data_IF_929492668984
#
_entry.id   IF_929492668984
#
_cell.length_a   1.000
_cell.length_b   1.000
_cell.length_c   1.000
_cell.angle_alpha   90.00
_cell.angle_beta   90.00
_cell.angle_gamma   90.00
#
_symmetry.space_group_name_H-M   'P 1'
#
loop_
_entity.id
_entity.type
_entity.pdbx_description
1 polymer ?
#
# COMPACT_ATOMS: atom_id res chain seq x y z
N UNK A 1 -3.35 -14.34 -7.07
CA UNK A 1 -2.55 -13.43 -7.20
C UNK A 1 -1.91 -13.67 -6.13
N UNK A 2 -1.76 -13.64 -4.97
CA UNK A 2 -1.12 -13.93 -4.21
C UNK A 2 -2.03 -14.72 -3.07
N UNK A 3 -1.20 -15.73 -1.59
CA UNK A 3 -1.85 -15.84 -0.83
C UNK A 3 -0.66 -15.57 0.41
N UNK A 4 -1.46 -15.13 1.28
CA UNK A 4 -1.16 -14.08 2.66
C UNK A 4 -1.62 -15.02 3.99
N UNK A 5 -0.65 -15.65 4.44
CA UNK A 5 -0.85 -16.05 5.86
C UNK A 5 -0.97 -14.85 6.57
N UNK A 6 -2.28 -14.97 7.85
CA UNK A 6 -2.39 -14.45 9.26
C UNK A 6 -2.62 -15.29 10.21
N UNK A 7 -1.90 -14.59 11.38
CA UNK A 7 -1.87 -15.78 12.52
C UNK A 7 -3.18 -16.37 13.43
N UNK A 8 -4.05 -15.91 12.60
CA UNK A 8 -5.49 -16.43 13.03
C UNK A 8 -5.72 -16.81 14.49
N UNK A 9 -7.18 -16.52 14.66
CA UNK A 9 -7.90 -16.49 16.11
C UNK A 9 -7.36 -17.63 16.77
N UNK A 10 -7.28 -18.79 15.74
CA UNK A 10 -7.53 -20.16 16.74
C UNK A 10 -6.20 -20.75 16.69
N UNK A 11 -5.02 -19.94 16.64
CA UNK A 11 -3.52 -20.43 17.05
C UNK A 11 -2.71 -20.53 15.57
N UNK A 12 -3.52 -21.12 14.66
CA UNK A 12 -3.32 -21.93 13.01
C UNK A 12 -3.25 -20.65 11.88
N UNK A 13 -1.75 -20.90 11.41
CA UNK A 13 -1.83 -20.04 10.71
C UNK A 13 -3.21 -19.76 9.72
N UNK A 14 -4.20 -18.60 9.09
CA UNK A 14 -4.79 -19.09 7.89
C UNK A 14 -4.10 -18.55 6.42
N UNK A 15 -4.46 -18.84 5.54
CA UNK A 15 -4.01 -18.46 3.91
C UNK A 15 -4.75 -17.79 3.31
N UNK A 16 -5.13 -16.36 3.47
CA UNK A 16 -6.03 -15.42 2.21
C UNK A 16 -5.61 -15.49 0.93
N UNK A 17 -6.91 -16.04 0.34
CA UNK A 17 -5.95 -16.57 -1.21
C UNK A 17 -6.77 -14.93 -1.73
N UNK A 18 -6.05 -14.15 -2.78
CA UNK A 18 -6.69 -13.32 -3.49
C UNK A 18 -6.60 -14.02 -5.01
N UNK A 19 -7.65 -13.38 -5.18
CA UNK A 19 -7.68 -13.83 -7.05
C UNK A 19 -7.06 -12.76 -7.73
N UNK A 20 -6.94 -12.51 -9.01
CA UNK A 20 -6.27 -11.86 -9.98
C UNK A 20 -7.40 -10.50 -10.43
N UNK A 21 -8.18 -11.02 -10.82
CA UNK A 21 -9.72 -10.03 -11.26
C UNK A 21 -9.95 -9.47 -10.70
N UNK A 22 -11.08 -9.76 -9.50
CA UNK A 22 -11.53 -8.90 -8.51
C UNK A 22 -10.50 -8.15 -7.48
N UNK A 23 -9.38 -9.08 -7.13
CA UNK A 23 -8.52 -7.88 -6.16
C UNK A 23 -7.98 -6.61 -7.53
N UNK A 24 -7.70 -6.50 -8.57
CA UNK A 24 -7.30 -6.17 -9.57
C UNK A 24 -8.80 -5.07 -9.59
N UNK A 25 -9.28 -4.92 -10.11
CA UNK A 25 -10.96 -4.07 -10.25
C UNK A 25 -10.81 -3.43 -8.69
N UNK A 26 -10.84 -4.21 -8.07
CA UNK A 26 -11.16 -3.62 -6.53
C UNK A 26 -9.71 -2.35 -5.93
N UNK A 27 -9.14 -2.62 -5.52
CA UNK A 27 -7.72 -1.75 -5.46
C UNK A 27 -8.04 -0.86 -6.80
N UNK A 28 -7.93 -1.07 -7.85
CA UNK A 28 -8.13 0.51 -8.69
C UNK A 28 -9.14 0.67 -8.65
N UNK A 29 -10.60 1.12 -8.38
CA UNK A 29 -11.69 1.61 -8.06
C UNK A 29 -10.88 2.33 -6.74
N UNK A 30 -10.43 1.61 -5.98
CA UNK A 30 -10.29 2.10 -4.48
C UNK A 30 -9.51 3.41 -4.54
N UNK A 31 -8.85 3.16 -5.46
CA UNK A 31 -7.02 3.97 -5.13
C UNK A 31 -7.97 5.64 -6.56
N UNK A 32 -8.51 5.38 -7.24
CA UNK A 32 -8.95 6.04 -8.21
C UNK A 32 -10.00 6.73 -7.51
N UNK A 33 -11.22 6.36 -6.86
CA UNK A 33 -12.41 6.95 -6.57
C UNK A 33 -12.64 7.30 -5.04
N UNK A 34 -11.81 6.51 -3.96
CA UNK A 34 -11.88 6.72 -2.70
C UNK A 34 -10.69 7.97 -2.61
N UNK A 35 -9.46 7.95 -3.33
CA UNK A 35 -8.36 8.20 -2.91
C UNK A 35 -8.26 9.31 -4.08
N UNK A 36 -8.37 9.60 -5.33
CA UNK A 36 -8.52 10.31 -5.77
C UNK A 36 -7.40 10.38 -6.82
N UNK A 37 -7.01 9.58 -6.81
CA UNK A 37 -5.33 9.38 -7.39
C UNK A 37 -5.49 9.21 -8.77
N UNK A 38 -4.79 9.94 -9.74
CA UNK A 38 -4.97 9.30 -11.34
C UNK A 38 -3.14 9.39 -11.82
N UNK A 39 -3.12 8.77 -13.15
CA UNK A 39 -1.89 8.53 -13.49
C UNK A 39 -1.24 9.11 -13.36
N UNK A 40 0.19 9.31 -12.99
CA UNK A 40 1.53 10.10 -12.75
C UNK A 40 1.02 11.02 -11.51
N UNK A 41 0.54 10.68 -10.79
CA UNK A 41 0.81 11.21 -9.28
C UNK A 41 1.33 10.47 -8.50
N UNK A 42 1.98 11.06 -7.62
CA UNK A 42 3.07 10.41 -6.58
C UNK A 42 2.53 9.72 -5.01
N UNK A 43 2.27 8.94 -5.01
CA UNK A 43 1.73 7.85 -3.81
C UNK A 43 2.35 7.48 -2.48
N UNK A 44 2.14 7.43 -1.44
CA UNK A 44 2.65 7.12 -0.30
C UNK A 44 1.89 5.83 0.62
N UNK A 45 1.29 5.08 0.30
CA UNK A 45 1.13 4.27 1.34
C UNK A 45 1.31 3.90 2.67
N UNK A 46 1.19 4.78 3.73
CA UNK A 46 2.23 4.19 4.76
C UNK A 46 1.48 3.20 5.67
N UNK A 47 2.00 1.97 5.18
CA UNK A 47 1.59 0.81 5.79
C UNK A 47 3.34 0.05 5.65
N UNK A 48 3.19 -1.62 6.32
CA UNK A 48 4.54 -2.41 6.40
C UNK A 48 3.31 -3.27 5.13
N UNK A 49 4.81 -3.49 4.29
CA UNK A 49 4.46 -4.19 2.38
C UNK A 49 4.74 -5.70 3.01
N UNK A 50 4.76 -5.94 4.39
CA UNK A 50 4.21 -7.69 4.40
C UNK A 50 2.64 -7.58 4.78
N UNK A 51 1.76 -6.59 5.04
CA UNK A 51 0.70 -6.78 5.40
C UNK A 51 -0.80 -6.63 4.03
N UNK A 52 -1.70 -7.12 4.39
CA UNK A 52 -2.93 -7.05 2.95
C UNK A 52 -3.22 -5.56 2.50
N UNK A 53 -3.29 -5.04 3.60
CA UNK A 53 -2.73 -3.00 3.43
C UNK A 53 -1.73 -2.85 2.25
N UNK A 54 -0.96 -3.05 2.59
CA UNK A 54 0.61 -2.84 1.95
C UNK A 54 0.57 -3.77 0.35
N UNK A 55 0.32 -4.83 0.27
CA UNK A 55 -0.13 -5.50 -0.86
C UNK A 55 -1.09 -4.66 -1.75
N UNK A 56 -1.82 -4.02 -1.20
CA UNK A 56 -3.09 -3.52 -2.04
C UNK A 56 -2.93 -2.21 -2.17
N UNK A 57 -2.40 -1.39 -1.16
CA UNK A 57 -2.29 0.02 -1.51
C UNK A 57 -0.53 0.39 -1.52
N UNK A 58 0.37 0.10 -1.29
CA UNK A 58 1.31 0.20 -1.75
C UNK A 58 2.08 -0.30 -3.17
N UNK A 59 1.56 -1.87 -3.23
CA UNK A 59 1.94 -2.17 -4.37
C UNK A 59 0.83 -2.27 -5.48
N UNK A 60 -0.39 -3.43 -5.93
CA UNK A 60 -1.27 -3.60 -6.63
C UNK A 60 -1.73 -2.19 -6.80
N UNK A 61 -2.46 -1.17 -5.85
CA UNK A 61 -3.60 -0.53 -6.24
C UNK A 61 -2.74 0.85 -6.78
N UNK A 62 -1.78 1.39 -6.47
CA UNK A 62 -1.14 2.51 -7.59
C UNK A 62 -0.38 2.20 -8.91
N UNK A 63 0.37 1.18 -9.06
CA UNK A 63 1.17 0.64 -10.15
C UNK A 63 -0.17 0.41 -11.28
N UNK A 64 -1.32 -0.37 -10.68
CA UNK A 64 -2.39 -0.70 -11.70
C UNK A 64 -3.40 0.61 -12.11
N UNK A 65 -3.03 1.94 -11.51
CA UNK A 65 -3.72 3.32 -11.80
C UNK A 65 -2.51 4.20 -12.60
N UNK A 66 -1.36 3.53 -12.64
CA UNK A 66 0.09 4.60 -13.68
C UNK A 66 0.50 5.43 -11.97
N UNK A 67 -0.09 5.12 -11.11
CA UNK A 67 1.19 5.97 -10.05
C UNK A 67 2.41 5.82 -9.92
N UNK A 68 3.48 6.93 -9.48
CA UNK A 68 4.63 6.32 -8.64
C UNK A 68 4.06 5.91 -7.43
N UNK A 69 4.92 4.70 -6.87
CA UNK A 69 4.34 4.86 -5.35
C UNK A 69 5.84 4.79 -4.85
N UNK A 70 5.57 5.35 -3.78
CA UNK A 70 6.74 5.44 -2.56
C UNK A 70 7.30 4.21 -1.56
N UNK A 71 7.93 3.69 -1.90
CA UNK A 71 8.54 2.52 -0.95
C UNK A 71 9.45 2.72 -0.14
N UNK A 72 9.09 2.95 1.36
CA UNK A 72 10.11 3.49 2.70
C UNK A 72 10.62 2.42 3.27
N UNK A 73 11.68 2.16 3.56
CA UNK A 73 12.37 1.51 4.47
C UNK A 73 12.51 1.84 5.72
N UNK A 74 11.84 1.43 6.79
CA UNK A 74 11.89 1.81 8.01
C UNK A 74 10.43 2.02 8.38
N UNK A 75 10.33 2.22 9.93
CA UNK A 75 9.49 2.44 10.92
C UNK A 75 8.54 3.76 10.66
N UNK A 76 7.39 4.40 10.27
CA UNK A 76 7.25 5.15 9.99
C UNK A 76 7.02 6.25 11.19
N UNK A 77 6.82 5.59 12.37
CA UNK A 77 6.72 6.59 13.60
C UNK A 77 8.15 6.42 14.33
N UNK A 78 8.56 7.49 14.81
CA UNK A 78 10.05 7.94 15.51
C UNK A 78 11.29 7.42 14.46
N UNK A 79 10.85 7.44 13.49
CA UNK A 79 12.59 7.21 12.92
C UNK A 79 12.70 7.56 11.49
N UNK A 80 13.72 8.68 11.69
CA UNK A 80 14.82 8.92 12.79
C UNK A 80 14.11 10.03 13.57
N UNK A 81 13.04 10.41 13.01
CA UNK A 81 12.14 11.70 14.11
C UNK A 81 10.96 11.91 13.79
N UNK A 82 10.12 12.72 14.46
CA UNK A 82 8.62 13.25 14.16
C UNK A 82 8.76 13.56 12.63
N UNK A 83 9.34 13.88 12.16
CA UNK A 83 9.52 15.13 10.58
C UNK A 83 9.97 13.98 9.98
N UNK A 84 10.20 12.71 9.94
CA UNK A 84 10.65 12.33 8.99
C UNK A 84 10.05 12.17 7.44
N UNK A 85 8.64 11.73 8.30
CA UNK A 85 7.12 12.09 6.99
C UNK A 85 6.98 12.71 6.57
N UNK A 86 7.17 14.10 7.04
CA UNK A 86 7.13 15.59 6.52
C UNK A 86 8.03 15.73 5.45
N UNK A 87 9.27 15.15 5.65
CA UNK A 87 10.75 15.21 4.57
C UNK A 87 10.44 14.39 3.09
N UNK A 88 9.65 12.93 3.73
CA UNK A 88 9.33 12.25 2.40
C UNK A 88 8.51 12.55 1.61
N UNK A 89 6.97 13.38 2.08
CA UNK A 89 6.06 13.98 1.56
C UNK A 89 6.96 14.85 0.50
N UNK A 90 7.02 15.88 1.29
CA UNK A 90 8.28 17.52 0.47
C UNK A 90 9.36 16.28 -0.60
N UNK A 91 10.21 15.56 0.01
CA UNK A 91 11.34 15.23 -1.15
C UNK A 91 10.50 14.78 -2.68
N UNK A 92 9.29 13.66 -2.43
CA UNK A 92 9.16 12.49 -3.54
C UNK A 92 7.98 13.35 -3.91
N UNK A 93 7.15 14.39 -3.50
CA UNK A 93 5.92 15.39 -3.96
C UNK A 93 5.08 14.41 -3.93
N UNK A 94 4.91 13.89 -2.61
CA UNK A 94 3.25 13.14 -2.19
C UNK A 94 1.97 14.02 -2.73
N UNK A 95 1.37 13.47 -3.42
CA UNK A 95 -0.38 13.86 -3.87
C UNK A 95 -1.06 13.57 -2.33
#
# INVERSE_FOLDING_TARGET
LYIMYTSGTTGKPKGIVRDNGGHAVAVRYAVRTIYGMQAGDVWWGISDVGWVVGHSLIVYGPLMCGCTTVFYEGKPVRTPDAGAYWRVIEEHRVN
#
